data_IF_217077396294
#
_entry.id   IF_217077396294
#
_cell.length_a   1.000
_cell.length_b   1.000
_cell.length_c   1.000
_cell.angle_alpha   90.00
_cell.angle_beta   90.00
_cell.angle_gamma   90.00
#
_symmetry.space_group_name_H-M   'P 1'
#
loop_
_entity.id
_entity.type
_entity.pdbx_description
1 polymer ?
#
# COMPACT_ATOMS: atom_id res chain seq x y z
N UNK A 1 2.49 2.68 28.37
CA UNK A 1 2.22 3.88 27.38
C UNK A 1 0.87 4.18 26.65
N UNK A 2 -0.25 4.68 26.86
CA UNK A 2 -1.54 4.51 25.84
C UNK A 2 -1.02 5.98 25.48
N UNK A 3 -0.89 5.50 23.57
CA UNK A 3 -0.77 7.30 23.00
C UNK A 3 -2.04 7.65 22.54
N UNK A 4 -2.10 8.94 22.68
CA UNK A 4 -3.03 9.86 22.18
C UNK A 4 -3.59 9.39 21.08
N UNK A 5 -2.57 9.49 20.01
CA UNK A 5 -3.07 9.55 18.55
C UNK A 5 -1.72 8.33 18.09
N UNK A 6 -3.01 7.72 17.00
CA UNK A 6 -2.09 6.74 16.57
C UNK A 6 -2.02 7.20 14.95
N UNK A 7 -1.27 7.28 14.21
CA UNK A 7 -1.09 7.57 12.41
C UNK A 7 -0.79 6.13 11.78
N UNK A 8 -1.78 5.73 10.94
CA UNK A 8 -2.09 4.33 10.35
C UNK A 8 -1.50 4.66 8.75
N UNK A 9 -0.23 4.91 8.02
CA UNK A 9 0.01 4.84 6.83
C UNK A 9 0.47 3.59 6.37
N UNK A 10 -0.29 3.27 5.38
CA UNK A 10 -0.47 1.75 4.59
C UNK A 10 -1.44 2.07 3.32
N UNK A 11 -1.07 0.92 2.25
CA UNK A 11 -1.77 1.29 1.25
C UNK A 11 -0.39 -0.11 0.12
N UNK A 12 0.46 0.25 -0.35
CA UNK A 12 1.24 0.11 -1.51
C UNK A 12 1.51 -1.98 -1.11
N UNK A 13 2.33 -2.34 0.14
CA UNK A 13 2.59 -3.11 -0.11
C UNK A 13 1.54 -4.43 0.45
N UNK A 14 0.25 -3.98 0.99
CA UNK A 14 -1.24 -4.83 0.98
C UNK A 14 -1.78 -4.67 0.45
N UNK A 15 -1.81 -3.69 -0.98
CA UNK A 15 -2.18 -4.08 -1.83
C UNK A 15 -1.52 -4.81 -3.42
N UNK A 16 -0.25 -4.67 -3.21
CA UNK A 16 0.82 -5.35 -3.82
C UNK A 16 1.07 -6.98 -3.14
N UNK A 17 0.70 -6.95 -2.18
CA UNK A 17 1.09 -8.49 -1.96
C UNK A 17 -0.20 -9.55 -1.87
N UNK A 18 -1.19 -8.56 -2.01
CA UNK A 18 -2.73 -8.98 -1.72
C UNK A 18 -2.80 -9.65 -3.52
N UNK A 19 -2.24 -9.22 -4.30
CA UNK A 19 -2.39 -9.85 -5.60
C UNK A 19 -2.43 -11.11 -5.37
N UNK A 20 -1.00 -11.53 -4.97
CA UNK A 20 -0.56 -12.62 -4.66
C UNK A 20 -0.77 -13.68 -4.06
N UNK A 21 -1.23 -13.66 -2.74
CA UNK A 21 -1.36 -14.24 -1.48
C UNK A 21 -2.62 -15.55 -1.82
N UNK A 22 -3.07 -16.31 -0.55
CA UNK A 22 -3.77 -17.30 -0.78
C UNK A 22 -5.24 -16.45 -0.57
N UNK A 23 -6.20 -16.90 -2.50
CA UNK A 23 -7.12 -16.50 -2.28
C UNK A 23 -8.32 -16.28 -0.96
N UNK A 24 -8.17 -17.62 -0.13
CA UNK A 24 -8.81 -18.01 1.10
C UNK A 24 -8.73 -16.94 2.19
N UNK A 25 -7.71 -16.79 2.59
CA UNK A 25 -6.95 -15.79 3.48
C UNK A 25 -7.58 -14.46 3.49
N UNK A 26 -7.27 -13.98 1.91
CA UNK A 26 -7.80 -12.69 1.32
C UNK A 26 -9.13 -12.58 1.54
N UNK A 27 -10.07 -13.38 0.97
CA UNK A 27 -11.39 -12.92 0.69
C UNK A 27 -12.09 -13.49 2.50
N UNK A 28 -11.67 -13.87 3.40
CA UNK A 28 -12.23 -14.77 4.60
C UNK A 28 -12.10 -13.89 5.58
N UNK A 29 -10.73 -13.61 5.33
CA UNK A 29 -9.90 -13.06 6.62
C UNK A 29 -9.05 -11.97 6.45
N UNK A 30 -9.48 -11.26 5.31
CA UNK A 30 -8.58 -9.89 4.66
C UNK A 30 -6.80 -9.70 4.89
N UNK A 31 -6.55 -10.68 4.90
CA UNK A 31 -4.92 -11.15 5.67
C UNK A 31 -4.21 -11.05 3.95
N UNK A 32 -3.45 -9.92 3.79
CA UNK A 32 -2.31 -10.14 3.04
C UNK A 32 -1.21 -9.84 3.35
N UNK A 33 -0.10 -10.88 2.89
CA UNK A 33 1.17 -11.32 3.35
C UNK A 33 2.38 -11.46 1.87
N UNK A 34 3.32 -11.54 2.64
CA UNK A 34 4.58 -11.77 1.85
C UNK A 34 4.49 -13.31 1.13
N UNK A 35 4.33 -13.20 -0.35
CA UNK A 35 3.97 -14.43 -0.82
C UNK A 35 5.19 -15.52 -1.11
N UNK A 36 6.21 -15.02 -0.42
CA UNK A 36 7.35 -15.83 -0.09
C UNK A 36 7.21 -16.92 1.29
N UNK A 37 5.74 -16.52 2.17
CA UNK A 37 5.69 -16.99 2.88
C UNK A 37 4.92 -18.80 2.43
N UNK A 38 4.23 -18.60 1.59
CA UNK A 38 3.46 -19.68 0.76
C UNK A 38 4.50 -20.36 0.08
N UNK A 39 5.61 -20.32 -0.24
CA UNK A 39 6.85 -20.92 -0.90
C UNK A 39 7.40 -21.37 0.45
N UNK A 40 7.41 -21.10 1.61
CA UNK A 40 8.08 -21.49 2.75
C UNK A 40 7.06 -22.55 3.46
N UNK A 41 5.65 -22.61 3.18
CA UNK A 41 4.83 -22.86 3.92
C UNK A 41 5.07 -24.55 3.16
N UNK A 42 5.00 -24.54 1.35
CA UNK A 42 5.19 -25.70 0.97
C UNK A 42 6.46 -26.68 1.00
N UNK A 43 7.72 -26.06 1.18
CA UNK A 43 8.97 -26.37 1.63
C UNK A 43 9.25 -27.39 2.63
N UNK A 44 8.47 -26.43 4.35
CA UNK A 44 8.22 -27.10 5.31
C UNK A 44 7.30 -28.40 5.15
N UNK A 45 6.23 -28.22 4.80
CA UNK A 45 5.56 -29.43 5.07
C UNK A 45 5.24 -30.56 3.65
N UNK A 46 7.03 -30.36 2.99
CA UNK A 46 7.32 -31.53 2.38
C UNK A 46 6.23 -31.27 0.54
N UNK A 47 5.33 -30.35 0.58
CA UNK A 47 4.66 -30.59 -0.70
C UNK A 47 5.00 -29.62 -1.91
N UNK A 48 5.89 -29.10 -1.92
CA UNK A 48 6.76 -28.65 -2.94
C UNK A 48 7.59 -29.31 -3.60
N UNK A 49 6.33 -28.99 -5.13
CA UNK A 49 6.66 -29.67 -6.23
C UNK A 49 7.78 -28.90 -7.12
N UNK A 50 9.40 -29.14 -6.92
CA UNK A 50 10.19 -28.65 -7.62
C UNK A 50 11.67 -28.19 -6.69
N UNK A 51 12.82 -27.48 -8.03
CA UNK A 51 13.61 -26.84 -6.91
C UNK A 51 12.62 -26.02 -6.04
N UNK A 52 13.24 -25.88 -4.54
CA UNK A 52 12.65 -24.58 -3.70
C UNK A 52 13.57 -23.59 -4.46
N UNK A 53 12.92 -22.67 -5.51
CA UNK A 53 14.18 -21.30 -6.03
C UNK A 53 12.84 -20.93 -5.78
N UNK A 54 13.61 -19.72 -4.60
CA UNK A 54 12.94 -18.18 -3.69
C UNK A 54 13.29 -17.48 -5.26
N UNK A 55 12.36 -17.07 -6.04
CA UNK A 55 12.35 -16.28 -7.48
C UNK A 55 11.48 -16.81 -8.61
N UNK A 56 10.14 -17.13 -8.53
CA UNK A 56 9.53 -17.50 -9.50
C UNK A 56 8.50 -16.18 -9.09
N UNK A 57 8.10 -15.94 -10.40
CA UNK A 57 6.83 -14.67 -10.49
C UNK A 57 6.32 -14.87 -10.25
N UNK A 58 5.23 -13.69 -9.03
CA UNK A 58 4.24 -13.51 -8.33
C UNK A 58 3.14 -13.55 -9.19
N UNK A 59 2.50 -14.80 -8.91
CA UNK A 59 1.27 -15.05 -9.79
C UNK A 59 0.02 -13.81 -9.21
N UNK A 60 -0.72 -13.22 -10.17
CA UNK A 60 -1.90 -12.98 -9.98
C UNK A 60 -3.26 -14.10 -9.26
N UNK A 61 -3.60 -14.04 -8.02
CA UNK A 61 -4.17 -15.10 -7.65
C UNK A 61 -5.18 -14.20 -7.35
N UNK A 62 -5.96 -13.01 -6.95
CA UNK A 62 -7.07 -12.19 -6.67
C UNK A 62 -7.27 -11.13 -7.41
N UNK A 63 -8.66 -10.72 -7.66
CA UNK A 63 -9.18 -9.81 -8.10
C UNK A 63 -8.98 -8.27 -7.52
N UNK A 64 -8.20 -7.12 -8.45
CA UNK A 64 -8.28 -5.84 -7.90
C UNK A 64 -9.28 -5.62 -6.85
N UNK A 65 -10.41 -5.83 -6.61
CA UNK A 65 -11.46 -5.45 -5.87
C UNK A 65 -11.30 -6.16 -4.49
N UNK A 66 -11.16 -7.52 -4.39
CA UNK A 66 -10.79 -7.79 -3.46
C UNK A 66 -10.13 -7.78 -2.31
N UNK A 67 -8.53 -7.64 -3.22
CA UNK A 67 -7.39 -6.79 -2.57
C UNK A 67 -7.97 -5.55 -1.78
N UNK A 68 -8.51 -4.36 -2.53
CA UNK A 68 -8.64 -2.94 -2.01
C UNK A 68 -9.59 -3.41 -1.04
N UNK A 69 -10.88 -4.25 -0.96
CA UNK A 69 -11.90 -4.42 0.07
C UNK A 69 -11.18 -5.34 1.23
N UNK A 70 -10.22 -6.22 1.29
CA UNK A 70 -9.04 -6.32 1.74
C UNK A 70 -8.40 -5.81 2.66
N UNK A 71 -7.51 -4.85 1.94
CA UNK A 71 -7.04 -3.67 2.47
C UNK A 71 -7.45 -2.43 3.52
N UNK A 72 -8.95 -1.90 3.07
CA UNK A 72 -10.16 -1.22 3.41
C UNK A 72 -10.38 -2.02 4.93
N UNK A 73 -10.88 -3.09 4.93
CA UNK A 73 -11.28 -3.97 5.81
C UNK A 73 -10.26 -4.11 6.82
N UNK A 74 -8.73 -4.08 7.14
CA UNK A 74 -8.00 -4.40 7.84
C UNK A 74 -7.49 -3.22 8.87
N UNK A 75 -7.57 -1.95 7.16
CA UNK A 75 -7.40 -0.34 8.30
C UNK A 75 -8.53 -0.15 9.25
N UNK A 76 -9.31 -0.26 8.84
CA UNK A 76 -10.94 -0.31 9.65
C UNK A 76 -11.16 -1.17 10.57
N UNK A 77 -10.63 -2.80 11.15
CA UNK A 77 -10.17 -3.38 12.09
C UNK A 77 -9.53 -2.79 12.94
N UNK A 78 -8.24 -2.02 12.54
CA UNK A 78 -7.23 -1.27 13.09
C UNK A 78 -7.68 -0.47 13.53
N UNK A 79 -8.43 0.74 12.88
CA UNK A 79 -9.20 1.55 13.40
C UNK A 79 -9.76 1.62 14.79
N UNK A 80 -10.13 0.74 14.34
CA UNK A 80 -12.10 0.19 15.84
C UNK A 80 -11.29 -0.55 16.85
N UNK A 81 -9.96 -0.81 17.33
CA UNK A 81 -8.68 -1.29 17.96
C UNK A 81 -8.23 -0.10 18.54
N UNK A 82 -7.38 0.52 17.60
CA UNK A 82 -7.66 1.87 18.46
C UNK A 82 -8.08 2.77 19.16
N UNK A 83 -9.54 3.07 18.48
CA UNK A 83 -10.34 3.89 19.05
C UNK A 83 -10.48 2.89 20.60
N UNK A 84 -10.96 1.43 20.36
CA UNK A 84 -11.61 1.25 21.73
C UNK A 84 -10.07 1.10 22.56
N UNK A 85 -9.39 1.27 22.67
CA UNK A 85 -8.17 1.73 23.52
C UNK A 85 -8.37 2.91 23.91
N UNK A 86 -9.19 4.12 23.09
CA UNK A 86 -9.04 5.58 23.45
C UNK A 86 -8.21 6.29 23.23
N UNK A 87 -7.79 5.74 22.03
CA UNK A 87 -6.39 6.52 20.69
C UNK A 87 -7.64 7.22 20.03
N UNK A 88 -6.93 8.43 19.20
CA UNK A 88 -7.43 8.64 18.28
C UNK A 88 -6.52 8.07 17.22
N UNK A 89 -7.37 7.48 15.72
CA UNK A 89 -6.67 7.20 14.68
C UNK A 89 -6.82 8.21 13.70
N UNK A 90 -5.76 7.97 12.88
CA UNK A 90 -5.65 8.86 11.79
C UNK A 90 -5.08 8.05 10.38
N UNK A 91 -5.64 7.46 9.57
CA UNK A 91 -5.84 6.63 8.38
C UNK A 91 -5.06 7.66 7.59
N UNK A 92 -3.59 7.03 6.33
CA UNK A 92 -3.85 7.35 5.27
C UNK A 92 -3.12 6.69 4.11
N UNK A 93 -3.63 6.29 2.94
CA UNK A 93 -3.35 6.12 2.06
C UNK A 93 -2.14 6.50 1.65
N UNK A 94 -1.16 5.91 1.39
CA UNK A 94 -0.08 6.07 0.95
C UNK A 94 0.39 6.47 -0.79
N UNK A 95 1.08 7.39 -1.00
CA UNK A 95 1.63 7.67 -1.96
C UNK A 95 2.97 6.85 -2.79
N UNK A 96 2.63 6.95 -4.25
CA UNK A 96 3.79 6.65 -4.88
C UNK A 96 3.99 7.41 -5.99
N UNK A 97 5.39 6.76 -6.52
CA UNK A 97 5.72 7.56 -7.79
C UNK A 97 4.73 8.03 -9.15
N UNK A 98 3.74 6.63 -9.30
CA UNK A 98 2.48 6.63 -9.86
C UNK A 98 1.62 7.77 -10.13
N UNK A 99 1.86 8.26 -8.31
CA UNK A 99 0.55 9.28 -8.05
C UNK A 99 0.72 10.19 -8.57
N UNK A 100 2.32 10.98 -8.99
CA UNK A 100 2.23 12.23 -9.49
C UNK A 100 1.38 12.51 -10.53
N UNK A 101 1.41 13.64 -11.04
CA UNK A 101 0.85 14.05 -12.39
C UNK A 101 1.39 13.46 -13.66
N UNK A 102 3.05 13.59 -13.37
CA UNK A 102 4.06 13.68 -13.93
C UNK A 102 5.10 13.20 -13.16
N UNK A 103 6.14 12.28 -13.55
CA UNK A 103 7.07 11.37 -12.82
C UNK A 103 8.39 12.19 -13.52
N UNK A 104 9.05 12.75 -12.27
CA UNK A 104 10.35 13.35 -12.85
C UNK A 104 11.11 12.44 -13.73
N UNK A 105 12.36 12.77 -14.15
CA UNK A 105 12.80 11.52 -14.99
C UNK A 105 13.87 11.06 -14.12
N UNK A 106 14.54 11.50 -13.57
CA UNK A 106 15.26 10.90 -12.54
C UNK A 106 14.78 9.57 -12.20
N UNK A 107 13.34 9.70 -11.47
CA UNK A 107 12.37 8.80 -10.63
C UNK A 107 12.14 7.44 -11.84
N UNK A 108 11.86 8.45 -12.83
CA UNK A 108 11.30 7.44 -13.96
C UNK A 108 12.69 6.29 -14.61
N UNK A 109 13.92 7.26 -14.68
CA UNK A 109 14.87 6.37 -15.05
C UNK A 109 15.50 5.48 -13.82
N UNK A 110 15.49 5.56 -12.78
CA UNK A 110 15.34 4.70 -11.68
C UNK A 110 14.54 3.12 -11.51
N UNK A 111 13.18 4.07 -11.47
CA UNK A 111 12.04 3.01 -11.94
C UNK A 111 12.19 1.45 -13.16
N UNK A 112 12.32 2.36 -13.81
CA UNK A 112 12.92 1.69 -15.52
C UNK A 112 13.99 0.48 -15.32
N UNK A 113 15.05 1.33 -14.56
CA UNK A 113 16.13 0.21 -14.39
C UNK A 113 15.41 -0.64 -13.19
N UNK A 114 14.92 -0.69 -12.32
CA UNK A 114 14.24 -1.53 -11.70
C UNK A 114 13.36 -2.74 -11.48
N UNK A 115 12.64 -2.29 -13.12
CA UNK A 115 11.46 -2.84 -13.49
C UNK A 115 11.96 -4.34 -14.14
N UNK A 116 13.24 -4.71 -13.90
CA UNK A 116 13.42 -5.72 -14.59
C UNK A 116 13.46 -6.94 -13.30
N UNK A 117 13.02 -6.95 -12.23
CA UNK A 117 12.73 -7.67 -10.75
C UNK A 117 11.76 -8.32 -11.69
N UNK A 118 11.80 -9.90 -12.15
CA UNK A 118 10.45 -10.19 -12.77
C UNK A 118 9.65 -11.21 -11.60
N UNK A 119 10.13 -11.26 -10.23
CA UNK A 119 9.14 -11.21 -9.01
C UNK A 119 8.15 -10.56 -9.26
N UNK A 120 8.17 -9.23 -8.94
CA UNK A 120 6.99 -8.09 -8.73
C UNK A 120 6.29 -7.39 -9.98
N UNK A 121 7.05 -7.55 -10.92
CA UNK A 121 6.73 -7.02 -12.18
C UNK A 121 5.56 -7.04 -12.24
N UNK A 122 4.76 -7.87 -12.40
CA UNK A 122 2.88 -8.20 -12.81
C UNK A 122 2.08 -7.38 -11.77
N UNK A 123 3.22 -7.43 -10.57
CA UNK A 123 2.14 -6.66 -9.79
C UNK A 123 2.19 -5.02 -9.55
N UNK A 124 3.69 -4.67 -9.86
CA UNK A 124 3.69 -3.20 -10.45
C UNK A 124 3.20 -2.52 -11.61
N UNK A 125 3.28 -2.99 -12.40
CA UNK A 125 1.95 -2.75 -13.72
C UNK A 125 0.43 -2.66 -12.71
N UNK A 126 -0.19 -3.07 -11.86
CA UNK A 126 -1.46 -2.82 -11.44
C UNK A 126 -1.30 -2.07 -10.41
N UNK A 127 -0.41 -1.83 -9.28
CA UNK A 127 -0.59 -0.88 -8.82
C UNK A 127 -1.19 0.86 -9.12
N UNK A 128 -1.09 1.00 -10.16
CA UNK A 128 -1.61 2.43 -10.23
C UNK A 128 -3.17 2.75 -10.40
N UNK A 129 -3.68 1.59 -11.02
CA UNK A 129 -4.79 0.75 -10.87
C UNK A 129 -5.85 0.52 -8.97
N UNK A 130 -4.61 0.13 -9.05
CA UNK A 130 -5.23 -0.42 -7.63
C UNK A 130 -4.71 0.67 -6.78
N UNK A 131 -4.12 1.71 -6.81
CA UNK A 131 -4.14 2.41 -5.82
C UNK A 131 -5.41 3.58 -6.36
N UNK A 132 -5.70 4.23 -7.62
CA UNK A 132 -6.79 4.75 -7.81
C UNK A 132 -7.98 4.07 -7.42
N UNK A 133 -8.25 2.66 -7.47
CA UNK A 133 -9.52 1.84 -6.68
C UNK A 133 -9.13 2.40 -5.09
N UNK A 134 -8.40 2.13 -4.61
CA UNK A 134 -7.99 2.28 -2.71
C UNK A 134 -9.00 3.70 -2.64
N UNK A 135 -8.12 4.89 -3.63
CA UNK A 135 -8.31 6.32 -3.00
C UNK A 135 -10.24 5.87 -3.64
N UNK A 136 -10.31 5.58 -4.55
CA UNK A 136 -12.44 5.61 -4.53
C UNK A 136 -13.03 5.14 -3.45
N UNK A 137 -12.21 3.60 -2.91
CA UNK A 137 -12.78 3.01 -2.04
C UNK A 137 -12.56 3.86 -0.76
N UNK A 138 -11.61 4.28 -0.17
CA UNK A 138 -11.10 5.26 0.92
C UNK A 138 -12.36 6.70 1.20
N UNK A 139 -12.47 6.93 -0.41
CA UNK A 139 -13.74 8.35 -0.53
C UNK A 139 -14.85 7.55 -0.30
N UNK A 140 -15.47 6.37 -0.46
CA UNK A 140 -16.71 5.97 -0.23
C UNK A 140 -16.89 5.16 1.56
N UNK A 141 -15.95 4.79 1.85
CA UNK A 141 -16.02 4.69 3.18
C UNK A 141 -16.60 5.07 4.36
N UNK A 142 -17.16 4.75 5.37
CA UNK A 142 -17.54 5.61 6.50
C UNK A 142 -16.70 5.99 7.31
N UNK A 143 -15.44 5.72 7.37
CA UNK A 143 -14.35 6.50 7.57
C UNK A 143 -14.53 8.17 8.07
N UNK A 144 -14.68 8.70 9.10
CA UNK A 144 -14.25 10.01 8.86
C UNK A 144 -13.13 10.52 7.82
N UNK A 145 -13.96 11.67 7.45
CA UNK A 145 -12.95 12.22 6.71
C UNK A 145 -12.21 13.46 7.10
N UNK A 146 -12.08 13.71 8.40
CA UNK A 146 -11.21 14.25 9.57
C UNK A 146 -10.20 13.42 10.20
N UNK A 147 -10.43 12.30 9.86
CA UNK A 147 -9.49 10.88 10.48
C UNK A 147 -8.17 10.19 9.26
N UNK A 148 -9.05 10.91 8.16
CA UNK A 148 -8.01 10.01 6.83
C UNK A 148 -7.83 11.45 5.93
N UNK A 149 -6.62 11.01 5.39
CA UNK A 149 -5.95 11.35 4.16
C UNK A 149 -5.98 10.50 2.92
N UNK A 150 -5.87 11.05 2.15
CA UNK A 150 -5.33 10.15 0.58
C UNK A 150 -4.26 10.93 -0.08
N UNK A 151 -3.40 10.61 0.21
CA UNK A 151 -1.53 11.21 -0.22
C UNK A 151 -1.61 10.18 -2.13
N UNK A 152 -2.11 9.64 -2.29
CA UNK A 152 -2.12 9.18 -3.61
C UNK A 152 -3.19 9.89 -4.50
N UNK A 153 -4.34 10.82 -4.14
CA UNK A 153 -5.04 12.09 -4.62
C UNK A 153 -3.93 13.33 -4.52
N UNK A 154 -3.29 13.53 -3.01
CA UNK A 154 -2.70 14.34 -2.81
C UNK A 154 -1.54 15.08 -3.62
N UNK A 155 -1.06 14.00 -3.82
CA UNK A 155 0.33 14.01 -5.00
C UNK A 155 0.30 13.95 -6.10
N UNK A 156 -1.60 13.73 -6.63
CA UNK A 156 -1.63 15.02 -8.29
C UNK A 156 -1.03 15.95 -8.33
N UNK A 157 -1.17 16.63 -7.40
CA UNK A 157 -0.53 18.16 -7.24
C UNK A 157 0.64 18.83 -7.54
N UNK A 158 1.64 17.39 -7.78
CA UNK A 158 3.18 17.19 -8.21
C UNK A 158 3.42 16.98 -10.02
N UNK A 159 4.24 17.62 -9.92
CA UNK A 159 4.69 17.29 -11.75
C UNK A 159 6.24 16.53 -11.74
N UNK A 160 6.56 16.27 -13.05
CA UNK A 160 8.12 16.33 -13.57
C UNK A 160 8.84 17.26 -13.21
N UNK A 161 8.64 18.27 -12.55
CA UNK A 161 9.59 19.41 -11.70
C UNK A 161 10.54 18.93 -10.52
N UNK A 162 9.71 17.85 -9.46
CA UNK A 162 10.05 17.85 -8.25
C UNK A 162 10.57 16.19 -8.23
N UNK A 163 11.64 15.84 -7.55
CA UNK A 163 12.26 14.69 -7.33
C UNK A 163 11.64 14.34 -6.13
N UNK A 164 10.35 13.31 -5.93
CA UNK A 164 10.33 13.22 -4.35
C UNK A 164 10.33 12.06 -4.12
N UNK A 165 10.82 10.85 -5.09
CA UNK A 165 10.52 9.53 -5.15
C UNK A 165 12.08 8.72 -5.12
N UNK A 166 12.39 7.76 -3.86
CA UNK A 166 13.37 7.55 -4.54
C UNK A 166 13.44 6.25 -5.81
N UNK A 167 12.09 5.38 -5.34
CA UNK A 167 11.57 4.42 -6.02
C UNK A 167 10.25 4.44 -6.32
N UNK A 168 9.82 3.48 -6.53
CA UNK A 168 8.47 3.24 -6.70
C UNK A 168 7.41 4.22 -5.78
N UNK A 169 7.81 3.20 -4.38
CA UNK A 169 7.03 4.24 -3.05
C UNK A 169 7.89 4.92 -2.11
N UNK A 170 8.83 4.66 -1.72
CA UNK A 170 9.80 5.37 -0.93
C UNK A 170 10.12 6.78 -1.42
N UNK A 171 10.04 7.76 -0.50
CA UNK A 171 9.76 8.77 -1.29
C UNK A 171 11.67 9.13 -0.43
N UNK A 172 12.11 10.58 -1.36
CA UNK A 172 13.15 11.53 -0.48
C UNK A 172 12.70 12.49 0.37
N UNK A 173 13.50 12.65 0.96
CA UNK A 173 12.89 13.41 2.21
C UNK A 173 11.77 14.90 2.15
N UNK A 174 12.17 15.27 0.87
CA UNK A 174 10.91 16.48 0.86
C UNK A 174 10.02 15.66 0.26
N UNK A 175 9.53 14.49 0.16
CA UNK A 175 8.14 13.68 -0.01
C UNK A 175 7.71 13.48 1.52
N UNK A 176 8.72 13.01 2.10
CA UNK A 176 8.40 12.28 3.71
C UNK A 176 7.94 13.88 4.14
N UNK A 177 8.69 15.02 4.10
CA UNK A 177 7.45 16.59 4.56
C UNK A 177 6.62 16.58 4.28
N UNK A 178 6.24 16.27 2.91
CA UNK A 178 5.09 16.32 2.46
C UNK A 178 4.13 16.04 2.91
N UNK A 179 4.20 14.74 3.45
CA UNK A 179 3.32 12.88 4.46
C UNK A 179 2.97 14.07 5.35
N UNK A 180 4.33 14.21 5.98
CA UNK A 180 4.47 14.62 7.99
C UNK A 180 3.64 16.06 8.10
N UNK A 181 3.42 16.89 6.72
CA UNK A 181 2.87 18.33 6.84
C UNK A 181 1.40 17.71 6.63
N UNK A 182 0.90 16.94 6.15
CA UNK A 182 -0.19 16.64 5.32
C UNK A 182 -0.71 15.81 7.05
N UNK A 183 -0.18 14.90 7.30
CA UNK A 183 -0.58 14.32 8.82
C UNK A 183 -0.68 15.32 10.14
N UNK A 184 0.14 16.62 10.23
CA UNK A 184 0.32 17.32 10.95
C UNK A 184 -1.00 18.61 11.16
N UNK A 185 -1.36 18.82 9.79
CA UNK A 185 -2.22 19.78 9.39
C UNK A 185 -3.66 18.75 9.42
N UNK A 186 -3.69 17.59 9.48
CA UNK A 186 -5.39 16.85 9.41
C UNK A 186 -5.49 16.46 11.14
N UNK A 187 -4.53 16.49 11.89
CA UNK A 187 -4.18 16.54 13.76
C UNK A 187 -4.72 17.88 13.63
N UNK A 188 -4.27 18.49 13.53
CA UNK A 188 -4.60 20.40 13.54
C UNK A 188 -6.06 20.57 13.95
N UNK A 189 -6.68 20.01 12.18
CA UNK A 189 -7.89 20.28 12.38
C UNK A 189 -9.06 19.29 13.08
N UNK A 190 -8.95 18.57 13.91
CA UNK A 190 -9.92 16.95 14.20
C UNK A 190 -9.66 17.81 15.83
#
# INVERSE_FOLDING_TARGET
>A
MKPEVVICHSGWNDLCLGLGCDPVLLAEYHISYLYQFEEWAKILHGTHEGSANPGRPLKILNAPEDVVEAWLSRIKQFADLVSGMGSQCFLGLQPAACSKSEMHPNEKAIIERGANNPDLRLAFEKMPALLDMASLRLEESDIDPNRRIDFHDSFRAYDGTCELFADRVHCWPEGDEIIARGYAELIWRS
#
